data_IF_700726922562
#
_entry.id   IF_700726922562
#
_cell.length_a   1.000
_cell.length_b   1.000
_cell.length_c   1.000
_cell.angle_alpha   90.00
_cell.angle_beta   90.00
_cell.angle_gamma   90.00
#
_symmetry.space_group_name_H-M   'P 1'
#
loop_
_entity.id
_entity.type
_entity.pdbx_description
1 polymer ?
#
# COMPACT_ATOMS: atom_id res chain seq x y z
N UNK A 1 -8.04 -0.54 10.92
CA UNK A 1 -7.58 -1.71 10.46
C UNK A 1 -5.97 -1.45 11.68
N UNK A 2 -5.73 -2.41 11.98
CA UNK A 2 -4.73 -2.67 12.91
C UNK A 2 -3.16 -2.09 12.19
N UNK A 3 -2.45 -1.23 12.93
CA UNK A 3 -1.46 -1.21 12.75
C UNK A 3 -0.17 -1.32 13.56
N UNK A 4 0.64 -2.13 12.58
CA UNK A 4 2.42 -2.25 13.97
C UNK A 4 2.71 -0.90 13.27
N UNK A 5 3.71 -0.41 13.97
CA UNK A 5 4.57 0.99 14.27
C UNK A 5 6.11 1.01 13.20
N UNK A 6 6.30 -0.55 12.95
CA UNK A 6 7.45 -0.92 12.34
C UNK A 6 6.89 -1.42 10.86
N UNK A 7 5.31 -1.77 10.73
CA UNK A 7 4.96 -2.22 9.72
C UNK A 7 4.22 -1.84 8.45
N UNK A 8 3.83 -2.74 7.02
CA UNK A 8 3.15 -1.54 6.21
C UNK A 8 1.87 -2.05 6.40
N UNK A 9 1.17 -1.19 5.06
CA UNK A 9 0.05 -1.34 4.47
C UNK A 9 0.65 -1.62 2.69
N UNK A 10 -0.46 -2.68 2.43
CA UNK A 10 0.06 -2.64 1.61
C UNK A 10 -1.34 -3.05 0.36
N UNK A 11 -1.45 -3.32 -0.50
CA UNK A 11 -2.83 -3.09 -1.33
C UNK A 11 -1.90 -4.59 -2.72
N UNK A 12 -2.61 -6.04 -2.34
CA UNK A 12 -2.56 -6.97 -2.92
C UNK A 12 -2.96 -6.47 -4.69
N UNK A 13 -2.22 -7.53 -5.58
CA UNK A 13 -3.06 -7.19 -6.78
C UNK A 13 -4.59 -8.14 -7.00
N UNK A 14 -4.37 -8.94 -5.76
CA UNK A 14 -5.69 -9.38 -5.76
C UNK A 14 -7.31 -8.65 -5.24
N UNK A 15 -6.97 -7.20 -4.76
CA UNK A 15 -7.67 -5.94 -4.38
C UNK A 15 -7.76 -6.16 -2.57
N UNK A 16 -6.97 -6.34 -1.73
CA UNK A 16 -7.00 -6.88 -0.33
C UNK A 16 -5.55 -6.18 0.13
N UNK A 17 -6.55 -5.12 0.78
CA UNK A 17 -5.49 -4.26 1.77
C UNK A 17 -5.09 -4.84 2.97
N UNK A 18 -3.77 -5.34 2.97
CA UNK A 18 -3.46 -5.38 4.16
C UNK A 18 -2.06 -4.77 4.52
N UNK A 19 -2.57 -5.01 6.34
CA UNK A 19 -1.71 -4.71 7.42
C UNK A 19 -0.55 -5.58 7.79
N UNK A 20 0.70 -5.48 7.39
CA UNK A 20 1.75 -6.22 7.83
C UNK A 20 2.78 -5.94 8.99
N UNK A 21 3.24 -6.45 9.79
CA UNK A 21 4.18 -6.56 10.66
C UNK A 21 5.71 -6.06 9.82
N UNK A 22 6.61 -6.12 10.88
CA UNK A 22 7.76 -5.90 10.04
C UNK A 22 8.13 -7.07 9.68
N UNK A 23 8.20 -8.25 10.22
CA UNK A 23 8.20 -9.69 9.30
C UNK A 23 7.63 -9.79 8.13
N UNK A 24 6.42 -9.47 7.65
CA UNK A 24 5.75 -9.78 6.71
C UNK A 24 4.56 -10.20 7.05
N UNK A 25 3.82 -10.48 8.69
CA UNK A 25 2.80 -11.14 8.94
C UNK A 25 1.20 -10.65 8.58
N UNK A 26 0.46 -11.04 7.83
CA UNK A 26 -0.27 -10.15 8.38
C UNK A 26 -1.37 -10.13 9.68
N UNK A 27 -1.69 -8.95 9.91
CA UNK A 27 -2.08 -8.85 11.41
C UNK A 27 -3.56 -8.05 10.66
N UNK A 28 -4.49 -8.02 9.99
CA UNK A 28 -5.12 -7.17 9.59
C UNK A 28 -5.27 -6.85 8.23
N UNK A 29 -6.86 -7.32 7.42
CA UNK A 29 -6.74 -7.09 6.20
C UNK A 29 -8.38 -6.32 5.75
N UNK A 30 -8.12 -5.86 4.65
CA UNK A 30 -10.07 -5.51 4.08
C UNK A 30 -10.16 -5.51 2.55
N UNK A 31 -10.80 -6.18 2.05
CA UNK A 31 -10.88 -6.42 0.85
C UNK A 31 -11.45 -5.13 0.16
N UNK A 32 -11.28 -4.19 -1.09
CA UNK A 32 -11.38 -3.28 -1.22
C UNK A 32 -12.27 -3.38 -2.73
N UNK A 33 -13.81 -2.38 -2.58
CA UNK A 33 -13.95 -2.88 -3.60
C UNK A 33 -13.45 -2.19 -4.91
N UNK A 34 -14.06 -1.90 -5.70
CA UNK A 34 -13.11 -1.24 -7.49
C UNK A 34 -13.28 0.02 -6.84
N UNK A 35 -14.67 0.38 -6.23
CA UNK A 35 -14.17 2.08 -6.33
C UNK A 35 -13.25 2.72 -5.67
N UNK A 36 -13.09 1.68 -4.14
CA UNK A 36 -12.23 2.11 -3.11
C UNK A 36 -10.99 2.32 -3.31
N UNK A 37 -10.58 1.07 -4.55
CA UNK A 37 -9.12 1.05 -4.98
C UNK A 37 -8.96 2.32 -6.23
N UNK A 38 -9.49 2.28 -7.08
CA UNK A 38 -9.39 3.65 -7.48
C UNK A 38 -9.44 4.97 -6.65
N UNK A 39 -10.62 4.92 -5.62
CA UNK A 39 -10.07 6.60 -5.04
C UNK A 39 -8.93 6.54 -3.94
N UNK A 40 -8.15 5.11 -3.48
CA UNK A 40 -6.58 5.01 -3.22
C UNK A 40 -5.61 5.29 -4.15
N UNK A 41 -5.30 5.18 -5.62
CA UNK A 41 -4.83 5.02 -6.63
C UNK A 41 -4.61 6.84 -7.31
N UNK A 42 -5.96 7.11 -6.86
CA UNK A 42 -6.38 8.66 -6.98
C UNK A 42 -5.16 9.92 -6.12
N UNK A 43 -4.87 9.35 -4.83
CA UNK A 43 -3.92 9.95 -4.03
C UNK A 43 -2.08 9.66 -4.67
N UNK A 44 -2.07 8.99 -5.99
CA UNK A 44 -1.06 9.33 -6.43
C UNK A 44 -0.68 9.68 -7.91
N UNK A 45 0.65 10.31 -7.96
CA UNK A 45 0.32 10.58 -10.05
C UNK A 45 -0.12 9.47 -10.50
N UNK A 46 -0.78 9.17 -11.64
CA UNK A 46 -1.19 8.44 -12.41
C UNK A 46 -0.05 7.66 -12.97
N UNK A 47 -0.28 6.56 -12.81
CA UNK A 47 0.69 5.49 -13.23
C UNK A 47 0.38 4.18 -13.81
N UNK A 48 0.19 4.15 -15.00
CA UNK A 48 -0.24 3.29 -16.44
C UNK A 48 0.06 1.59 -15.46
N UNK A 49 0.76 0.99 -15.08
CA UNK A 49 1.47 -0.39 -14.55
C UNK A 49 0.07 -0.20 -13.36
N UNK A 50 0.03 0.52 -12.61
CA UNK A 50 -0.88 0.47 -11.45
C UNK A 50 -2.02 0.22 -11.91
N UNK A 51 -2.67 0.77 -12.97
CA UNK A 51 -3.99 0.67 -13.76
C UNK A 51 -4.17 -0.82 -14.30
N UNK A 52 -2.98 -1.22 -15.23
CA UNK A 52 -3.56 -2.36 -15.72
C UNK A 52 -3.82 -3.36 -14.81
N UNK A 53 -2.90 -3.34 -13.53
CA UNK A 53 -3.13 -4.47 -12.44
C UNK A 53 -4.49 -4.02 -11.62
N UNK A 54 -4.71 -3.45 -11.26
CA UNK A 54 -5.99 -3.26 -10.53
C UNK A 54 -7.05 -2.70 -11.50
N UNK A 55 -7.16 -3.01 -12.51
CA UNK A 55 -8.48 -2.84 -13.67
C UNK A 55 -9.08 -4.05 -13.58
N UNK A 56 -10.49 -3.93 -12.71
CA UNK A 56 -11.26 -4.86 -13.05
C UNK A 56 -11.44 -6.13 -11.83
N UNK A 57 -10.12 -5.48 -10.60
CA UNK A 57 -10.01 -6.28 -9.44
C UNK A 57 -10.57 -5.54 -8.74
N UNK A 58 -11.19 -6.48 -7.91
CA UNK A 58 -12.73 -7.06 -6.63
C UNK A 58 -12.14 -7.38 -5.75
N UNK A 59 -11.63 -6.86 -4.20
CA UNK A 59 -10.98 -7.41 -3.25
C UNK A 59 -12.12 -8.00 -2.18
N UNK A 60 -13.43 -8.07 -2.43
CA UNK A 60 -14.51 -7.85 -1.63
C UNK A 60 -14.97 -9.52 -2.15
N UNK A 61 -14.83 -9.45 -3.22
CA UNK A 61 -15.12 -11.05 -3.87
C UNK A 61 -13.92 -12.12 -3.59
N UNK A 62 -12.58 -11.79 -3.18
CA UNK A 62 -11.79 -12.45 -2.69
C UNK A 62 -12.15 -13.45 -1.07
N UNK A 63 -11.86 -14.87 -0.94
CA UNK A 63 -12.39 -15.84 -0.53
C UNK A 63 -11.49 -15.33 1.06
N UNK A 64 -12.04 -14.56 2.10
CA UNK A 64 -11.97 -14.86 3.62
C UNK A 64 -10.50 -15.03 4.40
N UNK A 65 -10.22 -16.78 3.48
CA UNK A 65 -8.79 -17.50 4.23
C UNK A 65 -7.77 -16.89 3.16
N UNK A 66 -8.01 -16.20 2.28
CA UNK A 66 -6.68 -15.87 1.48
C UNK A 66 -6.38 -14.42 2.04
N UNK A 67 -7.35 -13.49 2.71
CA UNK A 67 -6.88 -12.52 3.27
C UNK A 67 -5.90 -12.44 4.24
N UNK A 68 -5.66 -13.68 4.55
CA UNK A 68 -4.89 -13.67 5.55
C UNK A 68 -3.77 -14.36 5.46
N UNK A 69 -3.41 -15.07 4.11
CA UNK A 69 -2.89 -16.48 3.77
C UNK A 69 -2.85 -15.79 2.24
N UNK A 70 -2.09 -14.59 1.78
CA UNK A 70 -1.68 -14.18 0.56
C UNK A 70 -0.92 -14.75 -0.34
N UNK A 71 -0.93 -14.44 -1.84
CA UNK A 71 0.16 -15.09 -2.58
C UNK A 71 1.30 -14.85 -2.16
N UNK A 72 2.10 -15.44 -2.45
CA UNK A 72 3.89 -15.36 -2.49
C UNK A 72 4.34 -13.25 -3.08
N UNK A 73 3.39 -13.45 -4.43
CA UNK A 73 3.59 -12.61 -5.01
C UNK A 73 2.96 -10.98 -4.52
N UNK A 74 1.87 -11.14 -3.59
CA UNK A 74 1.27 -9.93 -2.53
C UNK A 74 1.62 -9.71 -1.38
N UNK A 75 3.21 -10.77 -1.22
CA UNK A 75 3.78 -10.26 0.29
C UNK A 75 5.47 -8.98 -0.29
N UNK A 76 5.21 -8.12 0.33
CA UNK A 76 5.77 -6.83 -0.22
C UNK A 76 7.51 -7.97 0.62
N UNK A 77 8.85 -7.51 0.14
CA UNK A 77 9.90 -7.85 0.34
C UNK A 77 10.55 -7.20 1.85
N UNK A 78 11.16 -8.02 2.82
CA UNK A 78 11.33 -7.68 3.90
C UNK A 78 12.60 -6.83 3.35
N UNK A 79 12.90 -5.24 3.73
CA UNK A 79 14.15 -4.49 3.62
C UNK A 79 15.20 -4.86 4.42
N UNK A 80 16.40 -5.02 3.74
CA UNK A 80 17.92 -5.45 3.54
C UNK A 80 18.46 -4.53 5.20
N UNK A 81 19.07 -5.20 5.43
CA UNK A 81 19.83 -4.17 7.12
C UNK A 81 20.28 -3.02 6.34
N UNK A 82 20.92 -3.30 4.47
CA UNK A 82 21.28 -1.86 4.63
C UNK A 82 20.06 -0.51 4.18
N UNK A 83 18.86 -0.91 4.10
CA UNK A 83 18.09 -0.33 3.69
C UNK A 83 17.18 0.00 4.67
N UNK A 84 16.87 -0.75 5.11
CA UNK A 84 16.91 -0.68 7.07
C UNK A 84 17.55 0.30 7.89
N UNK A 85 18.93 0.47 6.93
CA UNK A 85 20.15 1.50 8.26
C UNK A 85 19.61 2.93 7.27
N UNK A 86 19.76 2.66 5.83
CA UNK A 86 19.00 4.01 5.39
C UNK A 86 17.94 4.73 5.67
N UNK A 87 16.76 4.06 5.96
CA UNK A 87 15.50 4.39 6.31
C UNK A 87 16.20 5.04 7.68
N UNK A 88 16.54 4.61 8.57
CA UNK A 88 17.34 5.13 9.93
C UNK A 88 17.54 6.23 10.17
N UNK A 89 18.91 6.36 8.94
CA UNK A 89 19.75 7.75 9.05
C UNK A 89 18.69 8.98 8.31
N UNK A 90 17.69 8.65 7.50
CA UNK A 90 16.80 9.20 6.78
C UNK A 90 15.63 9.79 7.89
N UNK A 91 15.35 8.74 8.51
CA UNK A 91 14.31 9.18 9.72
C UNK A 91 14.80 10.49 10.84
N UNK A 92 16.10 9.93 11.50
CA UNK A 92 16.78 10.91 12.00
C UNK A 92 17.13 12.28 11.76
N UNK A 93 17.48 12.55 10.23
CA UNK A 93 17.64 13.93 9.67
C UNK A 93 16.41 14.37 9.60
N UNK A 94 15.35 13.77 9.22
CA UNK A 94 13.81 14.44 8.86
C UNK A 94 13.80 14.62 10.55
N UNK A 95 13.96 14.12 10.86
CA UNK A 95 13.52 14.46 12.85
C UNK A 95 14.76 15.91 13.28
N UNK A 96 15.48 15.77 12.20
CA UNK A 96 16.76 17.25 12.84
C UNK A 96 16.46 18.57 12.02
N UNK A 97 15.47 18.17 10.61
CA UNK A 97 15.12 19.07 10.26
C UNK A 97 13.61 19.70 10.54
N UNK A 98 13.19 18.77 10.75
CA UNK A 98 12.09 19.25 11.47
C UNK A 98 10.32 18.91 10.41
N UNK A 99 11.23 18.56 9.48
CA UNK A 99 9.78 18.25 8.15
C UNK A 99 9.43 16.62 8.72
N UNK A 100 7.83 17.02 8.57
CA UNK A 100 7.19 15.80 8.92
C UNK A 100 7.23 14.92 7.29
N UNK A 101 7.51 13.70 7.95
CA UNK A 101 6.79 12.81 6.57
C UNK A 101 5.78 12.51 6.09
N UNK A 102 5.46 13.17 4.96
CA UNK A 102 3.89 12.68 4.71
C UNK A 102 3.45 14.45 4.00
N UNK A 103 3.97 15.48 4.21
CA UNK A 103 3.59 16.61 3.89
C UNK A 103 3.34 17.29 2.30
N UNK A 104 3.70 16.35 1.59
CA UNK A 104 3.53 16.77 0.25
C UNK A 104 2.29 16.26 -0.79
N UNK A 105 0.79 16.03 -0.21
CA UNK A 105 -0.29 15.63 -0.60
C UNK A 105 -1.17 16.80 -1.77
N UNK A 106 -0.55 17.88 -1.08
CA UNK A 106 -1.53 19.01 -1.80
C UNK A 106 -1.05 19.72 -3.47
N UNK A 107 -0.18 18.74 -4.18
CA UNK A 107 -0.32 19.32 -5.75
C UNK A 107 -1.50 18.60 -6.34
N UNK A 108 -1.64 19.06 -7.75
CA UNK A 108 -2.66 18.70 -8.48
C UNK A 108 -2.47 17.40 -8.55
N UNK A 109 -3.23 16.39 -8.97
CA UNK A 109 -2.99 14.93 -9.10
C UNK A 109 -3.53 14.80 -10.24
N UNK A 110 -3.19 13.60 -11.26
CA UNK A 110 -3.55 13.43 -12.73
C UNK A 110 -4.26 12.49 -12.38
N UNK A 111 -5.78 12.46 -12.27
CA UNK A 111 -6.79 11.21 -11.87
C UNK A 111 -6.66 9.77 -12.30
N UNK A 112 -7.16 8.82 -12.31
CA UNK A 112 -6.81 7.75 -12.91
C UNK A 112 -8.00 7.92 -14.15
N UNK A 113 -8.18 7.10 -15.25
CA UNK A 113 -8.58 7.27 -16.41
C UNK A 113 -9.67 6.09 -16.51
N UNK A 114 -9.62 5.39 -15.48
CA UNK A 114 -10.49 3.98 -16.23
C UNK A 114 -12.28 4.70 -15.67
N UNK A 115 -13.47 4.87 -16.15
CA UNK A 115 -14.82 4.41 -15.51
C UNK A 115 -15.31 3.42 -14.71
N UNK A 116 -15.44 3.20 -13.42
CA UNK A 116 -15.76 2.28 -12.56
C UNK A 116 -17.17 1.93 -13.63
N UNK A 117 -17.08 0.77 -13.85
CA UNK A 117 -18.75 -0.03 -14.85
C UNK A 117 -19.07 -0.49 -13.51
#
# INVERSE_FOLDING_TARGET
MKVDPQGIHYLGRDGVLRSFTADREVIDAVGLAPKHIKALLDRTPYMQEAEDIFRCVDGTKVPREKWFNPDKSDIPRTATEEEKERERIMVEEFKKEGILPGSRCCGPATMSDYRIL
#
